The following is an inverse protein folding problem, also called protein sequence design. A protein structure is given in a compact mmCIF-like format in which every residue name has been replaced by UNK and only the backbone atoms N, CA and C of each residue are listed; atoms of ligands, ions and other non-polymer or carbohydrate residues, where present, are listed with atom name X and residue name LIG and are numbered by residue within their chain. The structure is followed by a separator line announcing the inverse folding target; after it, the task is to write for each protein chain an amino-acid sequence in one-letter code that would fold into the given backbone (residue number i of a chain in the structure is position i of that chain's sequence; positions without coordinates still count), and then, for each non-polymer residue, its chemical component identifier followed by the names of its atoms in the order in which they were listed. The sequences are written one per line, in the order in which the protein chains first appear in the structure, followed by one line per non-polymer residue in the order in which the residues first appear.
data_IF_842256574841
#
_entry.id   IF_842256574841
#
_cell.length_a   1.000
_cell.length_b   1.000
_cell.length_c   1.000
_cell.angle_alpha   90.00
_cell.angle_beta   90.00
_cell.angle_gamma   90.00
#
_symmetry.space_group_name_H-M   'P 1'
#
loop_
_entity.id
_entity.type
_entity.pdbx_description
1 polymer ?
#
# COMPACT_ATOMS: atom_id res chain seq x y z
N UNK A 1 -52.52 -28.49 2.90
CA UNK A 1 -52.31 -27.22 3.91
C UNK A 1 -51.49 -27.36 4.60
N UNK A 2 -49.97 -26.96 4.97
CA UNK A 2 -49.55 -26.53 5.84
C UNK A 2 -48.67 -25.11 5.98
N UNK A 3 -49.21 -25.23 7.06
CA UNK A 3 -48.98 -23.00 7.42
C UNK A 3 -47.92 -22.96 8.30
N UNK A 4 -46.96 -22.44 7.40
CA UNK A 4 -45.11 -22.47 8.07
C UNK A 4 -45.45 -20.63 9.35
N UNK A 5 -45.89 -20.88 10.08
CA UNK A 5 -46.01 -19.22 10.90
C UNK A 5 -44.22 -18.94 11.21
N UNK A 6 -44.30 -18.00 10.38
CA UNK A 6 -42.88 -16.73 9.98
C UNK A 6 -43.10 -16.33 11.31
N UNK A 7 -41.86 -16.08 11.90
CA UNK A 7 -41.58 -15.65 13.04
C UNK A 7 -41.36 -14.04 13.14
N UNK A 8 -41.73 -12.95 13.60
CA UNK A 8 -41.19 -11.97 13.22
C UNK A 8 -39.44 -11.77 13.62
N UNK A 9 -38.27 -11.49 12.69
CA UNK A 9 -37.24 -11.00 12.99
C UNK A 9 -37.17 -9.62 13.57
N UNK A 10 -37.12 -9.43 14.56
CA UNK A 10 -36.59 -8.04 15.41
C UNK A 10 -35.13 -7.38 14.41
N UNK A 11 -35.95 -6.23 14.37
CA UNK A 11 -34.25 -5.64 13.75
C UNK A 11 -33.90 -4.11 14.87
N UNK A 12 -33.18 -4.91 15.58
CA UNK A 12 -32.18 -4.01 16.22
C UNK A 12 -31.02 -3.94 15.84
N UNK A 13 -31.03 -2.43 15.22
CA UNK A 13 -29.57 -1.98 14.75
C UNK A 13 -29.32 -0.80 14.86
N UNK A 14 -29.39 -0.36 16.62
CA UNK A 14 -28.95 1.30 16.95
C UNK A 14 -27.70 0.99 17.36
N UNK A 15 -26.71 0.95 16.31
CA UNK A 15 -25.28 1.23 16.37
C UNK A 15 -25.00 2.60 16.33
N UNK A 16 -25.17 3.28 17.00
CA UNK A 16 -24.33 4.91 17.47
C UNK A 16 -23.15 4.62 16.99
N UNK A 17 -22.73 5.22 15.94
CA UNK A 17 -20.82 5.38 15.91
C UNK A 17 -20.67 6.44 16.66
N UNK A 18 -19.90 6.22 17.65
CA UNK A 18 -19.19 7.48 18.65
C UNK A 18 -18.38 8.04 17.94
N UNK A 19 -18.07 9.10 17.14
CA UNK A 19 -17.25 9.74 16.61
C UNK A 19 -16.48 10.41 17.62
N UNK A 20 -15.38 9.73 17.71
CA UNK A 20 -14.08 10.19 18.42
C UNK A 20 -13.62 11.17 17.96
N UNK A 21 -13.13 12.38 18.62
CA UNK A 21 -12.69 13.17 18.03
C UNK A 21 -11.34 13.18 17.39
N UNK A 22 -11.81 13.15 15.64
CA UNK A 22 -10.61 12.44 15.16
C UNK A 22 -9.57 14.00 15.01
N UNK A 23 -8.25 13.18 15.56
CA UNK A 23 -7.24 14.23 15.60
C UNK A 23 -6.89 14.89 13.56
N UNK A 24 -7.52 15.14 13.11
CA UNK A 24 -7.06 16.16 11.61
C UNK A 24 -5.66 15.97 11.20
N UNK A 25 -4.93 16.53 12.38
CA UNK A 25 -3.31 16.38 12.20
C UNK A 25 -2.86 15.08 11.95
N UNK A 26 -2.93 13.73 13.03
CA UNK A 26 -2.70 12.98 12.70
C UNK A 26 -3.29 12.26 11.78
N UNK A 27 -4.46 12.15 10.96
CA UNK A 27 -4.73 11.78 9.73
C UNK A 27 -3.78 12.58 8.79
N UNK A 28 -4.13 13.87 8.65
CA UNK A 28 -3.32 13.99 8.02
C UNK A 28 -1.78 14.05 7.69
N UNK A 29 -1.34 13.54 8.41
CA UNK A 29 0.34 13.44 8.41
C UNK A 29 0.41 11.97 8.01
N UNK A 30 -0.67 11.36 8.62
CA UNK A 30 -0.78 9.93 7.89
C UNK A 30 -1.26 9.53 6.55
N UNK A 31 -1.48 10.21 5.44
CA UNK A 31 -2.29 10.81 4.34
C UNK A 31 -1.13 10.98 3.76
N UNK A 32 -0.17 12.28 3.59
CA UNK A 32 1.26 12.52 3.65
C UNK A 32 2.26 11.43 3.71
N UNK A 33 2.23 10.55 4.50
CA UNK A 33 3.25 9.76 4.83
C UNK A 33 2.70 8.39 3.54
N UNK A 34 1.74 8.19 3.37
CA UNK A 34 1.39 7.20 2.84
C UNK A 34 1.71 7.95 1.28
N UNK A 35 1.29 9.11 0.96
CA UNK A 35 1.60 9.35 -0.69
C UNK A 35 2.83 9.50 -0.77
N UNK A 36 4.21 9.64 0.69
CA UNK A 36 5.25 9.83 0.09
C UNK A 36 5.86 8.44 0.06
N UNK A 37 5.34 7.83 0.46
CA UNK A 37 5.75 5.73 -0.02
C UNK A 37 5.13 5.71 -0.90
N UNK A 38 3.98 5.85 -1.62
CA UNK A 38 4.04 5.69 -2.93
C UNK A 38 5.08 6.34 -4.13
N UNK A 39 5.38 7.50 -3.68
CA UNK A 39 5.85 8.19 -4.50
C UNK A 39 7.14 7.51 -4.48
N UNK A 40 8.08 7.04 -3.45
CA UNK A 40 8.96 6.80 -3.49
C UNK A 40 9.65 5.06 -3.96
N UNK A 41 8.47 4.45 -3.84
CA UNK A 41 8.27 3.04 -4.54
C UNK A 41 8.07 3.16 -6.42
N UNK A 42 7.13 4.20 -6.76
CA UNK A 42 7.29 4.35 -8.17
C UNK A 42 8.66 4.99 -8.88
N UNK A 43 9.29 5.85 -7.99
CA UNK A 43 10.63 5.72 -8.06
C UNK A 43 11.53 5.27 -8.07
N UNK A 44 11.51 4.07 -7.36
CA UNK A 44 12.47 2.80 -6.73
C UNK A 44 12.06 1.84 -8.44
N UNK A 45 10.85 1.45 -8.80
CA UNK A 45 10.48 0.77 -9.74
C UNK A 45 10.70 1.22 -11.22
N UNK A 46 10.79 2.54 -11.51
CA UNK A 46 11.45 2.87 -12.80
C UNK A 46 12.81 2.84 -12.61
N UNK A 47 13.64 3.06 -11.48
CA UNK A 47 15.24 3.07 -11.52
C UNK A 47 15.35 1.18 -11.89
N UNK A 48 14.53 0.36 -10.95
CA UNK A 48 14.92 -0.97 -11.50
C UNK A 48 14.50 -1.53 -12.67
N UNK A 49 13.43 -0.81 -13.60
CA UNK A 49 13.31 -0.60 -14.32
C UNK A 49 14.59 -0.97 -16.11
N UNK A 50 14.91 0.37 -15.22
CA UNK A 50 16.58 1.12 -16.06
C UNK A 50 17.43 0.14 -16.03
N UNK A 51 17.52 0.00 -14.52
CA UNK A 51 19.17 -0.86 -13.93
C UNK A 51 19.21 -2.80 -14.91
N UNK A 52 17.40 -2.93 -14.74
CA UNK A 52 17.19 -4.51 -15.91
C UNK A 52 18.00 -4.37 -17.27
N UNK A 53 17.18 -3.05 -18.05
CA UNK A 53 17.49 -3.23 -19.15
C UNK A 53 19.05 -2.88 -19.41
N UNK A 54 19.69 -1.79 -18.74
CA UNK A 54 21.07 -1.96 -18.67
C UNK A 54 22.32 -2.86 -18.22
N UNK A 55 21.65 -4.13 -17.40
CA UNK A 55 22.49 -5.11 -17.04
C UNK A 55 21.89 -6.36 -17.84
N UNK A 56 21.10 -6.20 -18.71
CA UNK A 56 20.81 -7.21 -19.70
C UNK A 56 21.53 -6.89 -21.30
N UNK A 57 21.67 -5.01 -21.30
CA UNK A 57 22.72 -4.94 -22.74
C UNK A 57 24.11 -5.68 -21.70
N UNK A 58 24.79 -4.96 -21.27
CA UNK A 58 25.68 -5.35 -19.99
C UNK A 58 26.29 -6.70 -19.77
N UNK A 59 25.51 -7.52 -20.17
CA UNK A 59 25.19 -8.97 -19.95
C UNK A 59 25.87 -9.29 -18.48
N UNK A 60 25.72 -8.95 -17.56
CA UNK A 60 25.60 -9.28 -16.29
C UNK A 60 24.47 -9.05 -15.52
N UNK A 61 24.56 -9.45 -13.91
CA UNK A 61 23.35 -9.46 -13.14
C UNK A 61 23.07 -7.98 -12.72
N UNK A 62 22.14 -7.80 -12.76
CA UNK A 62 21.39 -6.55 -12.33
C UNK A 62 22.41 -6.17 -10.56
N UNK A 63 23.02 -6.89 -9.55
CA UNK A 63 23.29 -7.08 -8.38
C UNK A 63 24.69 -6.18 -8.66
N UNK A 64 25.16 -6.79 -10.09
CA UNK A 64 26.91 -6.09 -10.36
C UNK A 64 26.67 -4.73 -10.44
N UNK A 65 25.37 -4.37 -10.91
CA UNK A 65 25.61 -3.02 -11.50
C UNK A 65 25.52 -2.12 -10.16
N UNK A 66 24.63 -2.49 -8.85
CA UNK A 66 24.82 -1.97 -7.47
C UNK A 66 26.31 -1.57 -7.11
N UNK A 67 27.22 -2.49 -6.91
CA UNK A 67 28.56 -2.13 -6.70
C UNK A 67 29.47 -1.51 -8.22
N UNK A 68 28.75 -1.60 -9.07
CA UNK A 68 29.80 -0.70 -10.38
C UNK A 68 29.35 0.63 -10.07
N UNK A 69 28.16 0.78 -9.89
CA UNK A 69 27.79 2.60 -9.89
C UNK A 69 27.38 3.10 -7.59
N UNK A 70 28.00 2.47 -7.27
CA UNK A 70 27.85 2.28 -6.34
C UNK A 70 26.83 2.86 -4.99
N UNK A 71 25.82 2.20 -5.90
CA UNK A 71 24.44 2.30 -5.31
C UNK A 71 24.32 1.40 -3.82
N UNK A 72 23.17 2.14 -3.04
CA UNK A 72 23.05 1.20 -1.31
C UNK A 72 22.17 -0.08 -2.09
N UNK A 73 23.22 -1.17 -1.14
CA UNK A 73 22.19 -2.39 -1.17
C UNK A 73 21.25 -2.42 0.04
N UNK A 74 19.99 -2.45 -0.55
CA UNK A 74 18.54 -2.45 -0.22
C UNK A 74 18.66 -4.17 0.49
N UNK A 75 18.95 -4.05 1.97
CA UNK A 75 18.53 -5.33 2.38
C UNK A 75 17.13 -5.69 2.58
#
# INVERSE_FOLDING_TARGET
MKNSKKKPRKNNASKRKETTPVDENAVSRQKETIELLHEYNDLKDATQIVLGALATMKGVPVRSLYASYNLPIVE
#
